data_IF_266989721312
#
_entry.id   IF_266989721312
#
_cell.length_a   1.000
_cell.length_b   1.000
_cell.length_c   1.000
_cell.angle_alpha   90.00
_cell.angle_beta   90.00
_cell.angle_gamma   90.00
#
_symmetry.space_group_name_H-M   'P 1'
#
loop_
_entity.id
_entity.type
_entity.pdbx_description
1 polymer ?
#
# COMPACT_ATOMS: atom_id res chain seq x y z
N UNK A 1 -15.86 -21.97 -14.87
CA UNK A 1 -15.90 -20.94 -14.46
C UNK A 1 -14.99 -20.28 -14.87
N UNK A 2 -15.38 -18.81 -14.46
CA UNK A 2 -14.98 -17.23 -14.74
C UNK A 2 -13.49 -17.61 -14.11
N UNK A 3 -12.55 -17.27 -15.19
CA UNK A 3 -11.18 -17.05 -14.77
C UNK A 3 -11.13 -15.30 -13.48
N UNK A 4 -10.51 -16.05 -12.27
CA UNK A 4 -10.01 -14.93 -11.60
C UNK A 4 -8.79 -14.12 -12.12
N UNK A 5 -9.11 -12.63 -12.14
CA UNK A 5 -7.95 -11.80 -12.25
C UNK A 5 -7.20 -11.78 -11.18
N UNK A 6 -6.11 -11.38 -11.44
CA UNK A 6 -5.40 -10.62 -9.82
C UNK A 6 -4.06 -10.76 -10.45
N UNK A 7 -2.96 -9.84 -9.85
CA UNK A 7 -1.46 -9.87 -9.42
C UNK A 7 -1.02 -11.21 -8.71
N UNK A 8 0.13 -11.73 -9.31
CA UNK A 8 0.93 -12.82 -8.46
C UNK A 8 0.50 -12.57 -6.60
N UNK A 9 1.33 -11.04 -6.55
CA UNK A 9 1.05 -10.93 -4.97
C UNK A 9 -0.60 -11.34 -4.36
N UNK A 10 -1.56 -10.71 -4.76
CA UNK A 10 -2.66 -10.39 -4.54
C UNK A 10 -3.28 -11.98 -4.78
N UNK A 11 -3.41 -12.68 -5.80
CA UNK A 11 -3.87 -13.96 -5.79
C UNK A 11 -2.63 -14.85 -4.50
N UNK A 12 -1.99 -14.83 -4.24
CA UNK A 12 -1.20 -15.22 -3.02
C UNK A 12 -1.44 -14.83 -1.43
N UNK A 13 -1.88 -13.56 -1.35
CA UNK A 13 -2.29 -12.65 -0.39
C UNK A 13 -3.82 -13.17 -0.23
N UNK A 14 -4.63 -13.55 -1.61
CA UNK A 14 -5.80 -14.21 -1.48
C UNK A 14 -6.03 -15.42 -1.06
N UNK A 15 -5.33 -16.34 -1.55
CA UNK A 15 -4.87 -17.69 -1.37
C UNK A 15 -4.81 -17.59 0.36
N UNK A 16 -3.60 -16.97 0.61
CA UNK A 16 -3.71 -16.80 2.11
C UNK A 16 -4.48 -16.79 3.61
N UNK A 17 -5.24 -15.39 3.24
CA UNK A 17 -6.51 -14.84 3.57
C UNK A 17 -7.73 -15.84 3.49
N UNK A 18 -7.82 -16.61 2.38
CA UNK A 18 -9.15 -17.05 1.80
C UNK A 18 -10.23 -17.97 3.25
N UNK A 19 -9.15 -18.93 3.76
CA UNK A 19 -9.63 -19.58 4.77
C UNK A 19 -10.28 -18.64 6.35
N UNK A 20 -9.60 -17.50 6.14
CA UNK A 20 -10.16 -16.44 7.46
C UNK A 20 -11.45 -15.65 6.69
N UNK A 21 -11.67 -15.34 5.47
CA UNK A 21 -12.50 -14.76 4.41
C UNK A 21 -13.74 -15.68 4.56
N UNK A 22 -13.78 -16.84 4.35
CA UNK A 22 -14.85 -17.60 4.01
C UNK A 22 -15.13 -19.25 5.16
N UNK A 23 -14.20 -19.32 5.74
CA UNK A 23 -13.90 -20.36 6.88
C UNK A 23 -15.53 -20.88 7.63
N UNK A 24 -15.96 -19.19 8.12
CA UNK A 24 -17.14 -19.40 8.63
C UNK A 24 -18.30 -19.72 8.09
N UNK A 25 -17.92 -19.79 6.68
CA UNK A 25 -19.30 -20.20 5.88
C UNK A 25 -19.14 -21.59 5.10
N UNK A 26 -17.91 -22.33 6.00
CA UNK A 26 -17.83 -24.10 5.30
C UNK A 26 -18.43 -24.66 6.10
N UNK A 27 -19.61 -25.43 5.61
CA UNK A 27 -20.65 -26.46 6.19
C UNK A 27 -19.76 -27.58 6.61
N UNK A 28 -19.65 -27.97 5.56
CA UNK A 28 -18.11 -29.14 5.55
C UNK A 28 -17.06 -28.74 5.69
N UNK A 29 -16.32 -28.74 6.65
CA UNK A 29 -14.44 -29.29 6.72
C UNK A 29 -13.92 -30.21 5.91
N UNK A 30 -14.12 -31.50 5.50
CA UNK A 30 -13.79 -32.67 4.95
C UNK A 30 -14.07 -32.39 3.42
N UNK A 31 -14.82 -31.33 3.34
CA UNK A 31 -15.51 -30.90 1.73
C UNK A 31 -14.07 -31.07 0.44
N UNK A 32 -14.01 -31.92 -0.55
CA UNK A 32 -12.56 -32.30 -1.13
C UNK A 32 -12.29 -31.21 -1.78
N UNK A 33 -13.27 -30.43 -2.26
CA UNK A 33 -12.20 -29.29 -2.67
C UNK A 33 -12.18 -28.57 -2.19
N UNK A 34 -12.36 -27.93 -0.50
CA UNK A 34 -11.83 -27.33 0.45
C UNK A 34 -10.37 -27.92 0.93
N UNK A 35 -10.82 -29.44 0.91
CA UNK A 35 -9.41 -29.94 1.38
C UNK A 35 -8.16 -29.71 0.37
N UNK A 36 -8.32 -29.65 -1.07
CA UNK A 36 -7.58 -28.85 -2.35
C UNK A 36 -6.76 -27.57 -1.69
N UNK A 37 -8.34 -26.87 -1.62
CA UNK A 37 -7.62 -25.71 -1.41
C UNK A 37 -6.70 -25.62 -0.37
N UNK A 38 -6.88 -26.19 0.84
CA UNK A 38 -6.21 -25.94 1.88
C UNK A 38 -4.61 -26.68 1.61
N UNK A 39 -4.65 -28.12 1.19
CA UNK A 39 -3.36 -28.20 0.79
C UNK A 39 -2.61 -27.42 -0.50
N UNK A 40 -3.10 -26.95 -1.03
CA UNK A 40 -2.29 -26.07 -2.29
C UNK A 40 -1.79 -24.77 -1.73
N UNK A 41 -2.67 -23.96 -0.01
CA UNK A 41 -2.53 -22.98 0.49
C UNK A 41 -0.93 -23.80 1.09
N UNK A 42 -0.45 -24.85 1.60
CA UNK A 42 0.21 -25.61 2.81
C UNK A 42 1.23 -25.43 1.97
N UNK A 43 1.28 -26.21 0.22
CA UNK A 43 2.27 -26.70 -0.76
C UNK A 43 3.10 -24.42 -0.59
N UNK A 44 2.18 -24.13 -1.13
CA UNK A 44 2.55 -22.23 -1.55
C UNK A 44 3.18 -21.79 -0.12
N UNK A 45 3.07 -22.30 1.16
CA UNK A 45 3.22 -21.16 2.35
C UNK A 45 4.65 -22.25 2.36
N UNK A 46 4.95 -23.40 2.50
CA UNK A 46 6.20 -23.91 2.49
C UNK A 46 7.09 -23.26 1.16
N UNK A 47 6.64 -23.32 0.22
CA UNK A 47 7.32 -22.67 -1.53
C UNK A 47 7.92 -21.15 -0.97
N UNK A 48 7.00 -20.51 -0.14
CA UNK A 48 7.40 -18.83 -0.05
C UNK A 48 8.10 -18.86 1.07
N UNK A 49 8.35 -19.56 2.14
CA UNK A 49 8.89 -19.70 3.48
C UNK A 49 10.44 -19.13 2.90
N UNK A 50 10.51 -18.16 4.12
CA UNK A 50 11.85 -17.51 3.64
C UNK A 50 12.92 -18.26 4.32
N UNK A 51 12.84 -19.31 5.22
CA UNK A 51 13.55 -20.10 5.66
C UNK A 51 12.39 -21.11 5.81
N UNK A 52 13.47 -22.60 4.90
CA UNK A 52 12.75 -23.83 4.69
C UNK A 52 14.16 -24.95 5.67
N UNK A 53 13.96 -25.87 6.15
CA UNK A 53 15.12 -26.61 6.60
C UNK A 53 14.64 -28.03 5.95
N UNK A 54 15.41 -29.22 5.30
CA UNK A 54 15.39 -30.22 4.80
C UNK A 54 14.44 -31.00 4.94
N UNK A 55 13.70 -31.69 6.16
CA UNK A 55 12.45 -32.25 6.77
C UNK A 55 11.58 -31.65 5.74
N UNK A 56 11.51 -30.24 6.08
CA UNK A 56 10.52 -29.53 5.31
C UNK A 56 10.34 -29.46 4.27
N UNK A 57 11.34 -29.49 3.44
CA UNK A 57 11.79 -29.97 1.63
C UNK A 57 11.10 -31.39 1.35
N UNK A 58 11.42 -31.99 2.37
CA UNK A 58 10.91 -33.70 1.96
C UNK A 58 9.43 -33.88 1.95
N UNK A 59 8.89 -33.18 3.09
CA UNK A 59 7.36 -32.77 3.54
C UNK A 59 7.12 -32.18 2.27
N UNK A 60 7.39 -30.71 1.34
CA UNK A 60 7.05 -30.12 0.19
C UNK A 60 6.92 -31.36 -0.57
N UNK A 61 7.33 -32.18 -0.99
CA UNK A 61 7.96 -33.16 -2.10
C UNK A 61 6.76 -34.35 -1.80
N UNK A 62 6.14 -34.82 -0.98
CA UNK A 62 5.11 -35.14 -0.60
C UNK A 62 3.74 -34.52 -0.67
N UNK A 63 3.89 -33.73 -0.39
CA UNK A 63 2.80 -32.80 -0.24
C UNK A 63 2.05 -32.16 -1.87
N UNK A 64 3.51 -32.13 -2.49
CA UNK A 64 3.22 -31.41 -3.89
C UNK A 64 2.18 -32.84 -4.70
N UNK A 65 3.43 -34.16 -4.71
CA UNK A 65 2.56 -35.21 -5.33
C UNK A 65 0.96 -35.45 -4.98
N UNK A 66 1.11 -35.14 -3.66
CA UNK A 66 -0.30 -35.69 -3.00
C UNK A 66 -1.57 -34.88 -3.40
N UNK A 67 -1.37 -33.32 -3.44
CA UNK A 67 -2.01 -32.34 -4.09
C UNK A 67 -2.33 -32.44 -5.54
N UNK A 68 -1.31 -33.20 -6.38
CA UNK A 68 -1.39 -33.10 -7.54
C UNK A 68 -2.20 -34.29 -8.18
N UNK A 69 -2.18 -35.62 -7.17
CA UNK A 69 -3.26 -36.75 -7.47
C UNK A 69 -3.99 -36.49 -7.34
N UNK A 70 -4.83 -35.83 -6.06
CA UNK A 70 -6.04 -35.36 -5.59
C UNK A 70 -6.48 -34.66 -6.70
N UNK A 71 -5.74 -33.15 -6.89
CA UNK A 71 -6.17 -32.24 -8.17
C UNK A 71 -6.58 -33.19 -9.59
N UNK A 72 -5.94 -33.81 -9.76
CA UNK A 72 -6.16 -35.40 -11.44
C UNK A 72 -7.43 -36.18 -11.04
N UNK A 73 -7.00 -36.46 -9.85
CA UNK A 73 -8.64 -37.19 -9.57
C UNK A 73 -10.28 -36.81 -9.13
N UNK A 74 -10.11 -35.61 -9.05
CA UNK A 74 -11.39 -34.50 -8.67
C UNK A 74 -11.90 -33.63 -9.69
N UNK A 75 -10.60 -33.64 -10.64
CA UNK A 75 -11.09 -32.98 -11.98
C UNK A 75 -10.56 -33.07 -13.53
N UNK A 76 -10.88 -34.65 -13.49
CA UNK A 76 -10.54 -35.56 -14.61
C UNK A 76 -10.26 -35.05 -15.80
N UNK A 77 -11.63 -33.75 -16.27
CA UNK A 77 -11.87 -33.58 -17.52
C UNK A 77 -10.90 -31.93 -17.55
N UNK A 78 -9.85 -31.73 -16.37
CA UNK A 78 -8.98 -30.52 -16.58
C UNK A 78 -7.74 -30.88 -16.74
N UNK A 79 -6.89 -30.95 -17.65
CA UNK A 79 -5.97 -30.95 -17.40
C UNK A 79 -5.26 -30.18 -16.89
N UNK A 80 -3.95 -30.99 -16.15
CA UNK A 80 -3.02 -30.25 -15.29
C UNK A 80 -2.45 -28.74 -16.54
N UNK A 81 -2.17 -28.00 -15.82
CA UNK A 81 -1.01 -26.65 -16.61
C UNK A 81 0.25 -26.71 -16.14
N UNK A 82 1.09 -25.87 -17.03
CA UNK A 82 2.43 -26.08 -17.15
C UNK A 82 3.14 -26.09 -15.40
N UNK A 83 2.21 -25.14 -14.70
CA UNK A 83 2.40 -24.16 -13.59
C UNK A 83 2.54 -25.73 -12.22
N UNK A 84 2.07 -26.69 -12.78
CA UNK A 84 1.39 -28.01 -11.96
C UNK A 84 2.60 -28.56 -12.10
N UNK A 85 3.28 -28.65 -13.24
CA UNK A 85 4.42 -29.36 -13.91
C UNK A 85 6.05 -28.97 -13.14
N UNK A 86 5.56 -27.50 -12.91
CA UNK A 86 6.59 -26.69 -12.30
C UNK A 86 6.99 -26.91 -11.05
N UNK A 87 5.81 -27.07 -10.20
CA UNK A 87 5.84 -27.43 -8.75
C UNK A 87 6.66 -28.79 -8.36
N UNK A 88 6.73 -29.55 -8.99
CA UNK A 88 7.45 -30.91 -8.91
C UNK A 88 9.24 -30.99 -9.37
N UNK A 89 9.54 -29.79 -9.62
CA UNK A 89 10.90 -28.87 -9.80
C UNK A 89 11.48 -28.62 -8.37
N UNK A 90 10.37 -27.78 -7.50
CA UNK A 90 10.31 -26.95 -6.53
C UNK A 90 11.55 -27.18 -5.34
N UNK A 91 10.95 -28.82 -4.82
CA UNK A 91 12.00 -29.21 -3.81
C UNK A 91 13.54 -29.41 -4.33
N UNK A 92 13.67 -30.00 -5.01
CA UNK A 92 15.11 -29.77 -5.75
C UNK A 92 15.99 -28.48 -6.16
N UNK A 93 15.02 -27.66 -6.52
CA UNK A 93 15.32 -26.41 -6.60
C UNK A 93 15.69 -25.35 -5.40
N UNK A 94 14.95 -25.76 -4.31
CA UNK A 94 15.03 -25.00 -2.97
C UNK A 94 16.02 -25.80 -2.33
N UNK A 95 16.78 -27.15 -2.72
CA UNK A 95 17.89 -27.93 -2.34
C UNK A 95 19.07 -27.19 -3.09
N UNK A 96 19.13 -26.74 -3.99
CA UNK A 96 19.83 -26.51 -5.00
C UNK A 96 20.02 -24.58 -4.31
N UNK A 97 19.50 -24.00 -4.49
CA UNK A 97 19.50 -22.72 -4.34
C UNK A 97 19.22 -22.01 -3.32
N UNK A 98 18.71 -22.61 -2.12
CA UNK A 98 18.26 -22.06 -0.92
C UNK A 98 16.59 -21.55 -1.50
N UNK A 99 15.91 -20.95 -0.14
CA UNK A 99 13.90 -20.61 -0.47
C UNK A 99 14.38 -19.97 -1.54
N UNK A 100 13.09 -20.81 -2.62
CA UNK A 100 13.16 -19.67 -3.67
C UNK A 100 12.56 -18.30 -3.84
N UNK A 101 11.91 -17.97 -2.53
CA UNK A 101 11.27 -16.88 -2.25
C UNK A 101 12.51 -15.69 -2.05
N UNK A 102 13.75 -16.26 -1.94
CA UNK A 102 14.91 -15.26 -1.87
C UNK A 102 15.57 -15.24 -2.97
N UNK A 103 15.24 -16.06 -4.25
CA UNK A 103 15.56 -15.58 -5.01
C UNK A 103 14.53 -15.14 -6.47
N UNK A 104 13.74 -14.30 -5.44
CA UNK A 104 12.39 -13.27 -6.21
C UNK A 104 12.95 -12.63 -6.92
N UNK A 105 13.64 -12.31 -7.88
CA UNK A 105 14.37 -11.17 -7.79
C UNK A 105 13.56 -9.59 -7.87
N UNK A 106 12.57 -9.46 -8.04
CA UNK A 106 11.23 -8.49 -7.53
C UNK A 106 11.84 -8.11 -5.72
N UNK A 107 11.82 -9.73 -5.01
CA UNK A 107 11.75 -9.48 -3.43
C UNK A 107 13.33 -9.14 -2.84
N UNK A 108 14.80 -9.50 -4.40
CA UNK A 108 15.75 -9.09 -4.09
C UNK A 108 15.67 -7.58 -4.31
N UNK A 109 15.44 -7.31 -5.37
CA UNK A 109 14.84 -5.50 -5.77
C UNK A 109 14.39 -4.88 -4.36
N UNK A 110 13.26 -5.30 -3.76
CA UNK A 110 12.63 -5.13 -3.02
C UNK A 110 13.85 -4.91 -1.81
N UNK A 111 14.27 -6.03 -1.39
CA UNK A 111 15.18 -5.65 -0.07
C UNK A 111 16.25 -5.01 -0.20
N UNK A 112 16.84 -4.74 -1.64
CA UNK A 112 18.08 -3.73 -1.86
C UNK A 112 17.77 -2.40 -1.97
N UNK A 113 16.55 -1.87 -2.58
CA UNK A 113 15.97 -1.13 -2.90
C UNK A 113 15.95 0.16 -1.93
N UNK A 114 15.99 -0.30 -0.39
CA UNK A 114 15.71 0.89 0.71
C UNK A 114 14.43 1.77 0.59
N UNK A 115 13.96 2.39 -0.41
CA UNK A 115 12.98 2.95 -0.13
C UNK A 115 12.11 2.72 -1.56
N UNK A 116 10.70 1.62 -1.39
CA UNK A 116 10.18 1.69 -2.47
C UNK A 116 9.09 2.82 -2.70
N UNK A 117 8.61 3.84 -2.08
CA UNK A 117 7.76 5.03 -2.19
C UNK A 117 8.97 6.31 -2.64
N UNK A 118 8.14 6.82 -3.36
CA UNK A 118 8.73 7.98 -3.54
C UNK A 118 8.93 8.67 -2.37
N UNK A 119 9.85 9.85 -1.99
CA UNK A 119 10.39 9.99 -1.07
C UNK A 119 9.39 10.26 0.10
N UNK A 120 9.04 10.05 1.46
CA UNK A 120 7.67 11.00 2.03
C UNK A 120 7.70 11.99 1.85
N UNK A 121 8.29 12.92 2.11
CA UNK A 121 8.72 14.72 1.39
C UNK A 121 9.45 14.65 0.43
N UNK A 122 8.99 15.16 -0.78
CA UNK A 122 9.76 15.62 -1.68
C UNK A 122 9.52 17.39 -1.63
N UNK A 123 10.75 18.19 -1.06
CA UNK A 123 10.14 19.66 -0.94
C UNK A 123 10.68 20.24 -2.69
N UNK A 124 10.17 20.67 -3.26
CA UNK A 124 10.36 21.83 -4.33
C UNK A 124 9.92 23.32 -4.10
N UNK A 125 11.05 24.23 -4.45
CA UNK A 125 10.70 25.75 -4.43
C UNK A 125 10.76 26.46 -3.02
N UNK A 126 12.03 25.76 -1.94
CA UNK A 126 11.98 26.14 -1.10
C UNK A 126 12.61 27.09 -0.51
N UNK A 127 12.50 27.83 0.92
CA UNK A 127 12.83 28.91 1.16
C UNK A 127 13.32 28.83 2.60
N UNK A 128 14.27 29.14 3.09
CA UNK A 128 14.38 29.49 4.75
C UNK A 128 13.08 30.13 5.73
N UNK A 129 12.50 29.45 6.08
CA UNK A 129 11.20 30.91 6.83
C UNK A 129 11.88 31.54 7.65
N UNK A 130 11.37 32.65 7.40
CA UNK A 130 11.73 34.06 8.26
C UNK A 130 10.56 34.48 8.38
N UNK A 131 10.20 34.65 9.69
CA UNK A 131 8.58 35.03 10.37
C UNK A 131 8.60 36.57 10.19
N UNK A 132 9.52 37.38 9.71
CA UNK A 132 9.55 38.97 9.37
C UNK A 132 9.13 38.79 8.42
N UNK A 133 8.93 38.11 7.14
CA UNK A 133 8.95 38.32 5.96
C UNK A 133 7.08 37.99 5.31
N UNK A 134 6.46 37.63 6.50
CA UNK A 134 5.20 37.11 6.37
C UNK A 134 3.88 38.50 7.12
N UNK A 135 2.70 38.05 6.70
CA UNK A 135 1.71 38.68 7.37
C UNK A 135 1.60 38.96 8.47
N UNK A 136 0.95 39.58 9.86
CA UNK A 136 0.58 39.79 10.70
C UNK A 136 -0.22 38.15 11.10
N UNK A 137 -1.27 38.16 10.30
CA UNK A 137 -1.73 36.57 10.50
C UNK A 137 -0.95 35.60 10.21
N UNK A 138 -0.19 35.42 9.55
CA UNK A 138 0.72 34.63 9.53
C UNK A 138 1.85 34.34 10.97
N UNK A 139 2.09 35.51 11.37
CA UNK A 139 2.90 35.90 12.63
C UNK A 139 2.37 35.63 13.43
N UNK A 140 0.67 35.26 13.73
CA UNK A 140 0.02 35.27 14.81
C UNK A 140 -0.07 33.87 14.74
N UNK A 141 -0.09 32.85 13.89
CA UNK A 141 -0.85 32.00 13.46
C UNK A 141 0.35 30.80 14.11
N UNK A 142 1.56 31.54 13.24
CA UNK A 142 2.90 30.52 12.96
C UNK A 142 3.74 30.69 14.85
N UNK A 143 3.27 32.12 15.29
CA UNK A 143 4.45 32.19 16.28
C UNK A 143 4.34 31.56 17.74
N UNK A 144 2.85 30.89 17.32
CA UNK A 144 2.79 30.02 18.65
C UNK A 144 3.79 28.60 18.22
N UNK A 145 3.80 28.21 17.45
CA UNK A 145 4.26 27.01 16.82
C UNK A 145 5.63 26.68 16.88
N UNK A 146 6.06 28.04 16.26
CA UNK A 146 8.09 28.31 16.05
C UNK A 146 8.66 28.29 17.20
N UNK A 147 8.28 28.56 18.29
CA UNK A 147 9.29 29.25 19.51
C UNK A 147 9.74 27.72 20.24
N UNK A 148 10.74 26.40 19.17
CA UNK A 148 10.76 25.49 19.71
C UNK A 148 12.28 25.10 18.62
N UNK A 149 11.85 25.20 16.90
CA UNK A 149 13.04 24.61 15.89
C UNK A 149 13.59 25.69 15.03
N UNK A 150 14.74 25.53 15.03
CA UNK A 150 15.75 26.42 14.09
C UNK A 150 16.16 26.45 12.86
N UNK A 151 15.04 24.97 11.89
CA UNK A 151 15.23 24.53 10.53
C UNK A 151 14.17 24.37 10.47
N UNK A 152 13.59 25.53 9.65
CA UNK A 152 11.81 25.21 8.73
C UNK A 152 12.38 26.18 8.13
N UNK A 153 11.43 25.37 7.01
CA UNK A 153 11.72 25.57 5.35
C UNK A 153 10.19 25.95 4.97
N UNK A 154 9.57 27.01 4.54
CA UNK A 154 8.90 27.27 3.41
C UNK A 154 9.26 27.24 2.14
N UNK A 155 7.65 26.33 1.60
CA UNK A 155 7.64 26.04 0.49
C UNK A 155 6.09 25.98 -0.22
N UNK A 156 6.10 26.47 -1.45
CA UNK A 156 5.09 26.63 -2.46
C UNK A 156 4.52 25.46 -2.88
N UNK A 157 5.10 24.19 -2.94
CA UNK A 157 5.30 23.02 -3.58
C UNK A 157 6.21 22.04 -3.03
N UNK A 158 4.65 20.67 -2.29
CA UNK A 158 5.62 19.93 -1.90
C UNK A 158 5.15 18.29 -2.29
N UNK A 159 5.49 17.64 -2.24
CA UNK A 159 4.89 15.92 -2.36
C UNK A 159 4.91 15.62 -1.11
N UNK A 160 4.21 15.31 -0.35
CA UNK A 160 3.84 14.66 1.27
C UNK A 160 2.79 13.41 1.14
N UNK A 161 3.69 12.56 1.25
CA UNK A 161 3.05 10.36 0.97
C UNK A 161 2.36 10.31 -0.17
N UNK A 162 3.52 11.14 -1.37
CA UNK A 162 2.70 10.64 -2.81
C UNK A 162 1.98 11.61 -3.17
N UNK A 163 0.95 12.37 -2.24
CA UNK A 163 0.03 14.01 -2.77
C UNK A 163 0.85 14.73 -2.78
N UNK A 164 0.69 15.71 -4.18
CA UNK A 164 1.55 16.77 -4.69
C UNK A 164 0.22 18.17 -3.95
N UNK A 165 0.79 18.90 -3.42
CA UNK A 165 0.02 19.80 -2.87
C UNK A 165 0.77 21.15 -3.31
N UNK A 166 0.13 22.22 -3.84
CA UNK A 166 0.43 23.16 -4.26
C UNK A 166 -0.21 24.49 -3.14
N UNK A 167 0.29 25.60 -3.26
CA UNK A 167 -0.12 27.05 -2.86
C UNK A 167 -1.19 27.59 -3.42
N UNK A 168 -2.35 27.24 -3.23
CA UNK A 168 -3.95 27.83 -3.97
C UNK A 168 -4.77 26.65 -3.82
N UNK A 169 -4.37 25.55 -3.63
CA UNK A 169 -5.02 24.25 -3.91
C UNK A 169 -5.95 23.96 -2.72
N UNK A 170 -7.18 23.49 -2.33
CA UNK A 170 -8.46 23.60 -1.50
C UNK A 170 -7.70 22.04 -0.74
N UNK A 171 -8.09 22.20 0.42
CA UNK A 171 -7.78 21.32 1.00
C UNK A 171 -8.98 21.30 2.27
N UNK A 172 -9.75 20.42 2.76
CA UNK A 172 -11.26 19.96 4.19
C UNK A 172 -11.80 21.46 3.85
N UNK A 173 -12.16 22.07 2.69
CA UNK A 173 -13.14 23.43 3.46
C UNK A 173 -11.86 24.86 3.22
N UNK A 174 -11.03 24.60 3.11
CA UNK A 174 -10.09 25.85 3.20
C UNK A 174 -8.98 25.84 1.95
N UNK A 175 -8.20 27.11 2.13
CA UNK A 175 -7.25 27.01 0.98
C UNK A 175 -5.77 26.97 1.64
N UNK A 176 -4.94 26.14 0.98
CA UNK A 176 -3.50 26.31 0.77
C UNK A 176 -2.75 27.61 0.47
N UNK A 177 -2.20 28.50 1.58
CA UNK A 177 -1.76 29.81 1.23
C UNK A 177 -0.03 29.59 1.52
N UNK A 178 0.41 28.34 2.74
CA UNK A 178 1.66 27.85 2.55
C UNK A 178 2.00 26.61 3.10
N UNK A 179 3.05 25.95 2.79
CA UNK A 179 3.90 24.95 3.63
C UNK A 179 4.84 24.96 4.67
N UNK A 180 4.74 24.65 5.86
CA UNK A 180 6.03 24.71 6.19
C UNK A 180 6.37 23.32 6.90
N UNK A 181 7.70 22.89 6.29
CA UNK A 181 8.81 21.52 6.58
C UNK A 181 9.59 21.82 7.95
N UNK A 182 9.24 20.76 8.84
CA UNK A 182 10.11 20.85 10.01
C UNK A 182 11.02 19.57 9.97
N UNK A 183 12.46 19.75 9.97
CA UNK A 183 12.96 18.79 10.32
C UNK A 183 12.86 17.93 9.09
N UNK A 184 12.62 17.95 8.11
CA UNK A 184 12.53 17.46 6.61
C UNK A 184 11.47 15.98 6.70
N UNK A 185 10.66 15.98 7.89
CA UNK A 185 9.88 15.17 8.42
C UNK A 185 8.67 15.42 8.35
N UNK A 186 8.27 16.66 9.25
CA UNK A 186 6.81 17.44 9.55
C UNK A 186 6.39 18.33 8.70
N UNK A 187 5.70 18.48 8.20
CA UNK A 187 4.96 19.48 7.37
C UNK A 187 3.29 19.70 7.86
N UNK A 188 3.57 21.53 8.00
CA UNK A 188 2.87 22.07 8.66
C UNK A 188 1.82 22.72 7.62
N UNK A 189 0.55 22.57 7.23
CA UNK A 189 -0.06 23.67 6.23
C UNK A 189 -0.63 24.84 7.10
N UNK A 190 -0.54 25.96 6.49
CA UNK A 190 -0.95 27.27 6.66
C UNK A 190 -2.15 27.27 5.66
N UNK A 191 -3.46 27.34 6.28
CA UNK A 191 -4.89 27.53 5.24
C UNK A 191 -5.86 28.57 5.85
N UNK A 192 -6.01 29.11 4.82
CA UNK A 192 -6.88 30.09 5.30
C UNK A 192 -8.27 29.30 4.68
N UNK A 193 -8.97 29.22 5.96
CA UNK A 193 -10.82 28.60 6.00
C UNK A 193 -11.28 29.29 5.12
N UNK A 194 -12.65 28.37 4.50
CA UNK A 194 -13.98 28.83 3.56
C UNK A 194 -14.73 28.61 4.59
N UNK A 195 -15.99 29.88 4.14
CA UNK A 195 -17.12 29.95 4.91
C UNK A 195 -17.93 29.07 4.23
N UNK A 196 -18.53 27.58 4.61
CA UNK A 196 -19.17 26.69 4.29
C UNK A 196 -20.88 26.83 5.06
N UNK A 197 -21.43 26.28 4.37
CA UNK A 197 -23.14 26.11 4.45
C UNK A 197 -23.24 25.01 3.88
N UNK A 198 -24.25 23.90 5.10
CA UNK A 198 -24.49 22.52 4.37
C UNK A 198 -25.70 22.69 4.05
N UNK A 199 -26.21 22.23 2.68
CA UNK A 199 -27.13 22.26 1.64
C UNK A 199 -27.32 20.76 2.13
N UNK A 200 -28.80 20.72 3.08
CA UNK A 200 -29.29 18.99 3.59
C UNK A 200 -30.31 18.35 2.22
N UNK A 201 -30.97 19.31 1.59
CA UNK A 201 -31.50 18.78 0.59
C UNK A 201 -30.78 18.09 -0.66
N UNK A 202 -29.42 18.61 -0.74
CA UNK A 202 -28.61 17.86 -1.54
C UNK A 202 -27.68 16.93 -1.69
N UNK A 203 -27.68 16.77 0.03
CA UNK A 203 -26.08 16.29 1.03
C UNK A 203 -24.94 16.80 0.69
N UNK A 204 -25.45 18.20 0.24
CA UNK A 204 -23.42 18.92 -0.29
C UNK A 204 -23.49 20.13 0.37
N UNK A 205 -22.15 20.08 0.12
CA UNK A 205 -21.75 21.62 1.04
C UNK A 205 -21.28 22.73 -0.12
N UNK A 206 -21.78 23.80 -0.17
CA UNK A 206 -21.80 24.85 -0.54
C UNK A 206 -20.35 25.95 -0.03
N UNK A 207 -19.57 26.35 -0.46
CA UNK A 207 -18.72 27.40 -0.24
C UNK A 207 -19.27 28.23 -0.78
N UNK A 208 -19.58 29.40 -0.08
CA UNK A 208 -19.33 30.73 0.13
C UNK A 208 -18.16 31.24 -0.78
N UNK A 209 -18.12 31.80 -1.72
CA UNK A 209 -17.25 32.65 -2.10
C UNK A 209 -16.98 34.29 -1.42
N UNK A 210 -15.98 34.20 -0.65
CA UNK A 210 -15.20 34.98 -0.07
C UNK A 210 -15.21 36.47 -0.89
N UNK A 211 -16.30 36.95 -0.99
CA UNK A 211 -16.71 38.56 -1.22
C UNK A 211 -15.76 39.54 -1.41
N UNK A 212 -15.73 39.02 -3.27
CA UNK A 212 -14.70 39.96 -3.81
C UNK A 212 -15.06 41.54 -3.37
N UNK A 213 -14.46 41.80 -2.77
CA UNK A 213 -14.62 43.71 -2.24
C UNK A 213 -14.13 44.31 -3.68
N UNK A 214 -15.20 44.39 -4.53
CA UNK A 214 -15.45 45.47 -5.12
C UNK A 214 -14.37 47.01 -4.91
N UNK A 215 -13.87 47.16 -6.16
CA UNK A 215 -13.62 48.69 -6.72
C UNK A 215 -12.23 49.37 -5.89
N UNK A 216 -11.51 49.96 -6.74
CA UNK A 216 -11.25 51.30 -6.70
C UNK A 216 -10.77 51.78 -8.39
N UNK A 217 -11.11 52.27 -9.36
CA UNK A 217 -10.94 53.26 -10.57
C UNK A 217 -10.02 54.11 -10.21
#
# INVERSE_FOLDING_TARGET
GAKLGGQATENWCLLRLLPVIIGEKIEDTEDPVWQLVVQLKEVVELICAPTISEPQIALLNVQIRDYLEARKEMFPAHKLKPKHHFLTHYPALILKFGPLMRNHQLLQAYLHSGSFFAPLLEVKNSTPFHLELYSNAVRTAVGTILNKEPNIVASTELKWKGTLYKKGEAIEFSQIELMLVKEEKHVDFIVTPHDVSYLPEFGLYEVKEARQSMQYT
#
